data_IF_416593992803
#
_entry.id   IF_416593992803
#
_cell.length_a   1.000
_cell.length_b   1.000
_cell.length_c   1.000
_cell.angle_alpha   90.00
_cell.angle_beta   90.00
_cell.angle_gamma   90.00
#
_symmetry.space_group_name_H-M   'P 1'
#
loop_
_entity.id
_entity.type
_entity.pdbx_description
1 polymer ?
#
# COMPACT_ATOMS: atom_id res chain seq x y z
N UNK A 1 -15.71 9.49 3.84
CA UNK A 1 -15.19 8.25 3.52
C UNK A 1 -14.18 8.71 2.09
N UNK A 2 -15.18 9.22 0.81
CA UNK A 2 -14.22 9.81 -0.68
C UNK A 2 -12.81 10.18 -0.08
N UNK A 3 -12.30 10.69 0.66
CA UNK A 3 -11.40 11.41 0.90
C UNK A 3 -9.99 10.53 1.40
N UNK A 4 -10.83 9.54 2.60
CA UNK A 4 -10.00 7.95 3.04
C UNK A 4 -10.22 7.25 1.80
N UNK A 5 -10.97 6.85 0.90
CA UNK A 5 -10.87 6.16 0.19
C UNK A 5 -9.64 6.45 -1.24
N UNK A 6 -9.45 7.51 -1.33
CA UNK A 6 -8.50 8.13 -2.18
C UNK A 6 -7.19 7.96 -1.58
N UNK A 7 -6.87 8.54 -0.64
CA UNK A 7 -5.94 7.98 0.41
C UNK A 7 -5.44 6.60 0.36
N UNK A 8 -6.24 5.77 0.61
CA UNK A 8 -6.26 4.13 0.42
C UNK A 8 -5.55 3.95 -0.56
N UNK A 9 -6.61 4.37 -2.05
CA UNK A 9 -6.37 3.68 -2.96
C UNK A 9 -4.56 4.85 -3.91
N UNK A 10 -4.46 5.53 -3.44
CA UNK A 10 -3.28 6.13 -4.18
C UNK A 10 -2.28 5.13 -3.24
N UNK A 11 -2.22 5.26 -1.45
CA UNK A 11 -1.35 4.63 -1.18
C UNK A 11 -0.63 3.13 -1.66
N UNK A 12 -2.23 2.29 -1.85
CA UNK A 12 -2.04 1.12 -2.55
C UNK A 12 -1.43 0.95 -4.06
N UNK A 13 -2.00 2.17 -4.69
CA UNK A 13 -1.34 2.30 -6.22
C UNK A 13 0.48 2.23 -6.34
N UNK A 14 0.87 3.13 -5.28
CA UNK A 14 2.32 3.31 -5.33
C UNK A 14 2.69 2.43 -5.01
N UNK A 15 2.43 1.81 -3.56
CA UNK A 15 2.99 0.66 -3.45
C UNK A 15 2.94 -0.65 -4.68
N UNK A 16 2.08 -0.89 -5.07
CA UNK A 16 2.09 -1.34 -6.41
C UNK A 16 3.51 -1.07 -7.24
N UNK A 17 3.24 0.05 -7.45
CA UNK A 17 4.28 0.00 -8.53
C UNK A 17 6.02 0.26 -7.84
N UNK A 18 5.47 0.13 -6.54
CA UNK A 18 7.52 0.35 -6.11
C UNK A 18 7.93 -1.23 -5.89
N UNK A 19 6.34 -1.87 -5.44
CA UNK A 19 7.21 -3.41 -5.89
C UNK A 19 7.23 -3.96 -7.21
N UNK A 20 6.72 -3.88 -8.52
CA UNK A 20 7.59 -3.80 -9.65
C UNK A 20 8.20 -3.62 -10.06
N UNK A 21 8.90 -2.00 -9.69
CA UNK A 21 10.30 -1.59 -10.12
C UNK A 21 11.37 -2.34 -9.31
N UNK A 22 11.11 -2.91 -8.31
CA UNK A 22 11.78 -3.48 -7.43
C UNK A 22 12.36 -5.17 -7.84
N UNK A 23 10.89 -5.68 -8.52
CA UNK A 23 10.64 -7.14 -9.34
C UNK A 23 11.73 -6.89 -10.72
N UNK A 24 11.29 -5.91 -11.20
CA UNK A 24 12.23 -5.67 -12.65
C UNK A 24 13.79 -5.31 -13.05
N UNK A 25 14.40 -4.88 -11.24
CA UNK A 25 15.31 -4.31 -11.23
C UNK A 25 16.04 -5.69 -10.54
N UNK A 26 15.34 -6.55 -9.61
CA UNK A 26 15.87 -7.86 -9.23
C UNK A 26 15.87 -9.08 -10.79
N UNK A 27 15.31 -8.80 -11.37
CA UNK A 27 14.87 -9.63 -12.68
C UNK A 27 15.81 -9.31 -14.15
N UNK A 28 16.86 -8.02 -13.47
CA UNK A 28 17.38 -7.67 -14.62
C UNK A 28 19.24 -8.51 -14.37
N UNK A 29 20.05 -8.76 -15.97
CA UNK A 29 21.31 -9.44 -15.54
C UNK A 29 22.26 -8.99 -14.82
N UNK A 30 21.91 -8.60 -13.63
CA UNK A 30 22.85 -7.68 -12.40
C UNK A 30 24.40 -8.15 -12.83
N UNK A 31 24.70 -9.37 -12.72
CA UNK A 31 25.87 -9.88 -12.56
C UNK A 31 26.72 -9.55 -14.23
N UNK A 32 25.86 -8.73 -15.07
CA UNK A 32 26.64 -8.32 -16.70
C UNK A 32 26.93 -6.92 -16.31
N UNK A 33 26.30 -6.12 -15.26
CA UNK A 33 26.41 -5.12 -15.25
C UNK A 33 28.01 -4.64 -14.42
N UNK A 34 28.48 -3.35 -14.93
CA UNK A 34 29.40 -2.96 -14.29
C UNK A 34 29.03 -2.43 -12.64
N UNK A 35 29.98 -2.79 -11.49
CA UNK A 35 30.01 -2.54 -10.06
C UNK A 35 29.37 -1.98 -9.65
N UNK A 36 29.40 -0.44 -10.21
CA UNK A 36 28.38 1.05 -9.43
C UNK A 36 27.41 0.79 -10.60
N UNK A 37 26.95 0.53 -10.78
CA UNK A 37 25.38 0.26 -11.87
C UNK A 37 24.66 -1.00 -10.89
N UNK A 38 25.52 -1.99 -10.54
CA UNK A 38 24.86 -3.37 -9.54
C UNK A 38 24.69 -2.99 -8.23
N UNK A 39 25.42 -1.74 -7.61
CA UNK A 39 25.16 -1.28 -5.97
C UNK A 39 24.09 -0.40 -6.41
N UNK A 40 23.63 0.14 -7.25
CA UNK A 40 23.11 1.31 -7.13
C UNK A 40 21.69 0.05 -7.44
N UNK A 41 21.68 -0.33 -8.64
CA UNK A 41 20.42 -1.80 -8.20
C UNK A 41 20.14 -2.25 -7.18
N UNK A 42 20.91 -2.66 -6.19
CA UNK A 42 20.73 -3.80 -4.92
C UNK A 42 20.15 -2.19 -3.92
N UNK A 43 20.28 -1.10 -4.40
CA UNK A 43 19.82 0.17 -3.46
C UNK A 43 18.32 0.40 -3.93
N UNK A 44 18.31 0.40 -4.92
CA UNK A 44 16.60 0.19 -5.94
C UNK A 44 15.82 -1.06 -5.53
N UNK A 45 16.56 -2.03 -5.16
CA UNK A 45 15.35 -3.22 -4.52
C UNK A 45 15.18 -3.34 -3.30
N UNK A 46 16.00 -2.48 -2.49
CA UNK A 46 15.89 -2.58 -1.13
C UNK A 46 15.23 -1.38 -1.07
N UNK A 47 15.18 -0.08 -1.51
CA UNK A 47 14.02 0.72 -1.40
C UNK A 47 12.77 0.42 -1.82
N UNK A 48 12.69 -0.29 -2.45
CA UNK A 48 11.19 -0.68 -3.60
C UNK A 48 10.73 -1.76 -2.02
N UNK A 49 11.47 -2.17 -1.90
CA UNK A 49 11.02 -2.92 -0.40
C UNK A 49 10.23 -2.60 0.47
N UNK A 50 10.39 -1.49 0.75
CA UNK A 50 10.24 -0.50 1.51
C UNK A 50 8.98 0.11 1.19
N UNK A 51 7.76 -0.09 1.25
CA UNK A 51 6.20 0.07 1.26
C UNK A 51 6.13 1.40 1.92
N UNK A 52 5.20 2.18 0.77
CA UNK A 52 4.99 3.69 1.02
C UNK A 52 4.22 3.31 1.77
N UNK A 53 4.14 3.06 3.42
CA UNK A 53 2.74 2.83 4.13
C UNK A 53 2.56 4.04 4.35
N UNK A 54 1.36 4.90 3.44
CA UNK A 54 0.75 5.87 4.10
C UNK A 54 -0.42 5.27 5.30
N UNK A 55 0.19 6.19 6.69
CA UNK A 55 -0.17 6.04 7.78
C UNK A 55 -0.92 7.21 8.21
N UNK A 56 -2.51 7.57 8.76
CA UNK A 56 -2.75 8.10 9.44
C UNK A 56 -2.70 7.96 10.58
N UNK A 57 -2.08 9.55 10.76
CA UNK A 57 -1.62 9.40 12.96
C UNK A 57 -0.65 9.02 13.29
N UNK A 58 -0.14 7.93 12.47
CA UNK A 58 0.73 6.82 13.21
C UNK A 58 0.02 5.33 13.66
N UNK A 59 -0.98 5.76 13.51
CA UNK A 59 -1.76 4.89 14.13
C UNK A 59 -2.54 3.83 13.34
N UNK A 60 -2.69 4.07 12.50
CA UNK A 60 -3.74 3.48 11.08
C UNK A 60 -3.07 3.09 9.62
N UNK A 61 -2.41 1.71 9.65
CA UNK A 61 -2.42 1.63 8.15
C UNK A 61 -3.47 2.29 7.16
N UNK A 62 -3.42 2.97 6.11
CA UNK A 62 -4.27 3.44 5.58
C UNK A 62 -4.37 2.94 3.93
N UNK A 63 -4.89 1.58 4.07
CA UNK A 63 -5.05 0.16 2.97
C UNK A 63 -6.82 0.18 2.16
N UNK A 64 -6.34 -0.27 0.96
CA UNK A 64 -8.02 -0.75 0.85
C UNK A 64 -8.79 -1.58 1.36
N UNK A 65 -8.07 -2.62 2.16
CA UNK A 65 -8.49 -3.65 3.30
C UNK A 65 -8.89 -2.59 4.28
N UNK A 66 -7.61 -1.97 4.89
CA UNK A 66 -8.41 -1.28 6.03
C UNK A 66 -9.63 -0.08 5.80
N UNK A 67 -9.78 0.32 4.64
CA UNK A 67 -10.82 1.23 4.53
C UNK A 67 -12.50 0.06 4.30
N UNK A 68 -12.18 -0.79 3.45
CA UNK A 68 -12.86 -2.08 3.27
C UNK A 68 -13.67 -2.36 4.79
N UNK A 69 -12.76 -2.57 5.75
CA UNK A 69 -13.19 -2.78 7.40
C UNK A 69 -14.01 -1.70 7.81
N UNK A 70 -13.85 -0.29 7.32
CA UNK A 70 -14.31 0.68 8.02
C UNK A 70 -15.93 1.05 7.79
N UNK A 71 -16.37 0.72 6.09
CA UNK A 71 -17.19 0.40 5.46
C UNK A 71 -18.31 -0.60 6.20
N UNK A 72 -17.71 -1.85 6.45
CA UNK A 72 -18.37 -3.06 7.07
C UNK A 72 -18.53 -2.96 8.28
N UNK A 73 -17.94 -2.44 9.43
CA UNK A 73 -18.35 -1.73 10.49
C UNK A 73 -19.78 -0.96 10.65
N UNK A 74 -19.41 0.37 9.71
CA UNK A 74 -20.13 1.42 9.35
C UNK A 74 -21.72 0.54 9.39
N UNK A 75 -21.89 0.07 8.36
CA UNK A 75 -22.98 -0.77 7.71
C UNK A 75 -23.66 -1.85 8.99
N UNK A 76 -23.01 -1.99 9.06
CA UNK A 76 -22.92 -3.59 10.78
C UNK A 76 -23.70 -2.71 11.67
N UNK A 77 -22.87 -1.69 12.08
CA UNK A 77 -23.78 -0.46 13.24
C UNK A 77 -25.01 0.43 12.95
N UNK A 78 -25.24 0.63 11.61
CA UNK A 78 -26.33 0.86 10.73
C UNK A 78 -27.72 0.05 10.98
N UNK A 79 -27.32 -1.36 10.49
CA UNK A 79 -28.24 -2.29 10.82
C UNK A 79 -28.67 -2.65 11.50
N UNK A 80 -27.64 -2.54 12.88
CA UNK A 80 -28.10 -2.71 14.59
C UNK A 80 -28.97 -1.46 15.12
N UNK A 81 -28.49 -0.90 14.10
CA UNK A 81 -29.25 0.62 14.93
C UNK A 81 -30.94 0.65 14.18
N UNK A 82 -31.13 0.06 13.11
CA UNK A 82 -32.32 0.46 12.32
C UNK A 82 -32.85 -1.08 12.35
N UNK A 83 -32.54 -1.92 13.20
CA UNK A 83 -33.15 -3.50 14.52
C UNK A 83 -33.90 -3.11 15.42
N UNK A 84 -33.18 -1.99 16.14
CA UNK A 84 -33.44 -1.54 17.54
C UNK A 84 -34.20 -0.59 17.46
N UNK A 85 -34.20 0.30 16.24
CA UNK A 85 -35.56 1.73 16.10
C UNK A 85 -37.03 0.91 15.06
N UNK A 86 -37.25 -0.03 14.42
CA UNK A 86 -38.21 -0.91 14.19
C UNK A 86 -38.30 -2.01 15.34
#
# INVERSE_FOLDING_TARGET
>A
MFNIFIFCFIGELVTDQCKKVGEVAYMTNWYKLPHKTVRSLILIIVRSRIVIKITAGKIFHMSIQTFGAVIRTSVAYLNMLRTLTM
#
